data_IF_651498601013
#
_entry.id   IF_651498601013
#
_cell.length_a   1.000
_cell.length_b   1.000
_cell.length_c   1.000
_cell.angle_alpha   90.00
_cell.angle_beta   90.00
_cell.angle_gamma   90.00
#
_symmetry.space_group_name_H-M   'P 1'
#
loop_
_entity.id
_entity.type
_entity.pdbx_description
1 polymer ?
#
# COMPACT_ATOMS: atom_id res chain seq x y z
N UNK A 1 -12.57 7.76 -20.79
CA UNK A 1 -12.62 6.76 -20.13
C UNK A 1 -12.27 7.10 -18.51
N UNK A 2 -13.22 6.91 -17.59
CA UNK A 2 -12.85 7.15 -16.11
C UNK A 2 -11.83 6.06 -15.57
N UNK A 3 -10.76 5.98 -15.32
CA UNK A 3 -10.03 5.08 -14.37
C UNK A 3 -10.69 4.81 -12.87
N UNK A 4 -10.91 3.19 -12.91
CA UNK A 4 -11.17 3.37 -11.65
C UNK A 4 -10.82 3.64 -10.24
N UNK A 5 -11.53 4.19 -9.28
CA UNK A 5 -10.60 4.63 -8.11
C UNK A 5 -10.32 3.36 -7.78
N UNK A 6 -8.67 3.65 -7.47
CA UNK A 6 -8.13 1.89 -6.79
C UNK A 6 -8.07 2.31 -5.60
N UNK A 7 -8.26 1.11 -4.41
CA UNK A 7 -8.30 1.35 -3.54
C UNK A 7 -7.08 1.24 -2.87
N UNK A 8 -6.25 1.92 -2.12
CA UNK A 8 -4.97 1.75 -1.44
C UNK A 8 -5.36 1.79 0.08
N UNK A 9 -4.93 0.56 0.41
CA UNK A 9 -4.67 -0.05 1.89
C UNK A 9 -3.27 -0.05 2.28
N UNK A 10 -2.52 0.84 3.55
CA UNK A 10 -1.65 0.84 3.52
C UNK A 10 -1.19 -0.66 4.57
N UNK A 11 -0.09 -0.94 4.30
CA UNK A 11 0.15 -2.79 4.75
C UNK A 11 1.00 -2.32 5.90
N UNK A 12 0.83 -2.40 7.21
CA UNK A 12 1.33 -2.63 8.37
C UNK A 12 2.51 -4.33 8.57
N UNK A 13 3.73 -3.82 8.91
CA UNK A 13 4.47 -5.27 9.47
C UNK A 13 6.00 -5.03 9.12
N UNK A 14 6.61 -5.85 10.33
CA UNK A 14 7.69 -4.98 10.22
C UNK A 14 8.59 -5.18 8.88
N UNK A 15 8.19 -6.11 8.21
CA UNK A 15 9.47 -5.89 6.88
C UNK A 15 8.77 -4.76 6.41
N UNK A 16 7.84 -4.39 6.06
CA UNK A 16 7.33 -3.18 5.20
C UNK A 16 8.15 -1.89 5.87
N UNK A 17 8.00 -1.78 7.18
CA UNK A 17 8.59 -1.00 7.88
C UNK A 17 9.58 -0.73 7.59
N UNK A 18 10.86 -2.12 7.27
CA UNK A 18 12.26 -1.94 7.69
C UNK A 18 12.51 -1.85 5.80
N UNK A 19 11.60 -2.07 4.97
CA UNK A 19 11.73 -1.60 3.58
C UNK A 19 11.58 -0.06 3.63
N UNK A 20 10.56 0.64 3.92
CA UNK A 20 10.23 1.97 4.30
C UNK A 20 11.74 2.79 4.46
N UNK A 21 12.43 2.17 6.30
CA UNK A 21 13.73 3.53 5.80
C UNK A 21 14.95 2.66 5.30
N UNK A 22 15.27 1.30 4.47
CA UNK A 22 16.15 0.99 3.73
C UNK A 22 16.19 1.39 2.44
N UNK A 23 14.64 1.64 1.73
CA UNK A 23 14.65 1.35 0.25
C UNK A 23 13.32 2.62 -0.32
N UNK A 24 12.93 3.37 1.06
CA UNK A 24 11.88 4.78 0.73
C UNK A 24 10.89 3.81 -0.22
N UNK A 25 10.43 2.35 0.06
CA UNK A 25 9.15 1.40 -0.42
C UNK A 25 8.16 0.75 0.25
N UNK A 26 7.59 1.98 0.05
CA UNK A 26 5.62 1.67 1.06
C UNK A 26 5.24 0.13 0.14
N UNK A 27 4.21 -0.15 1.16
CA UNK A 27 3.41 -1.68 0.74
C UNK A 27 1.90 -1.29 0.93
N UNK A 28 1.29 -1.41 -0.43
CA UNK A 28 -0.36 -1.12 -0.20
C UNK A 28 -0.88 -2.69 -0.30
N UNK A 29 -1.97 -2.91 0.29
CA UNK A 29 -2.70 -3.89 -0.27
C UNK A 29 -3.83 -2.96 -1.17
N UNK A 30 -4.37 -3.64 -2.71
CA UNK A 30 -4.98 -3.18 -3.51
C UNK A 30 -5.75 -4.16 -3.95
N UNK A 31 -6.97 -3.94 -5.11
CA UNK A 31 -7.89 -4.35 -5.47
C UNK A 31 -7.23 -5.42 -6.84
N UNK A 32 -7.49 -6.66 -6.72
CA UNK A 32 -6.87 -7.83 -7.75
C UNK A 32 -6.90 -7.28 -9.01
N UNK A 33 -7.77 -6.44 -9.83
CA UNK A 33 -7.59 -5.55 -11.04
C UNK A 33 -6.80 -4.74 -11.09
N UNK A 34 -6.16 -4.14 -10.47
CA UNK A 34 -5.17 -3.05 -10.39
C UNK A 34 -4.14 -3.38 -11.63
N UNK A 35 -3.94 -2.31 -12.35
CA UNK A 35 -2.77 -1.99 -12.88
C UNK A 35 -1.74 -1.47 -12.50
N UNK A 36 -0.11 -1.82 -12.51
CA UNK A 36 0.53 -1.18 -11.68
C UNK A 36 0.54 0.62 -12.24
N UNK A 37 0.34 0.64 -13.39
CA UNK A 37 -0.22 2.19 -13.72
C UNK A 37 -1.11 2.92 -12.91
N UNK A 38 -1.97 2.49 -12.97
CA UNK A 38 -3.33 3.12 -12.03
C UNK A 38 -2.75 2.95 -10.73
N UNK A 39 -1.91 1.98 -9.99
CA UNK A 39 -1.79 2.50 -8.64
C UNK A 39 -0.59 3.41 -8.56
N UNK A 40 0.21 3.80 -9.18
CA UNK A 40 1.08 5.03 -9.89
C UNK A 40 0.72 6.35 -9.74
N UNK A 41 -0.47 6.24 -10.72
CA UNK A 41 -1.40 7.38 -10.48
C UNK A 41 -2.05 7.97 -9.08
N UNK A 42 -2.72 6.53 -9.02
CA UNK A 42 -3.41 6.97 -7.56
C UNK A 42 -2.81 7.25 -6.38
N UNK A 43 -1.67 6.66 -6.18
CA UNK A 43 -0.86 7.40 -4.97
C UNK A 43 -0.35 8.78 -5.35
N UNK A 44 0.21 9.36 -6.47
CA UNK A 44 0.61 10.56 -6.60
C UNK A 44 -0.06 11.38 -6.48
N UNK A 45 -1.31 10.85 -7.03
CA UNK A 45 -2.87 11.97 -6.85
C UNK A 45 -3.68 12.10 -5.08
N UNK A 46 -2.84 10.40 -4.50
CA UNK A 46 -3.31 10.73 -2.98
C UNK A 46 -2.48 11.80 -1.93
N UNK A 47 -1.07 11.58 -2.73
CA UNK A 47 0.16 11.94 -2.08
C UNK A 47 0.84 12.77 -2.28
N UNK A 48 1.10 13.38 -3.00
CA UNK A 48 1.55 14.60 -4.47
C UNK A 48 3.10 13.75 -4.29
N UNK A 49 2.87 12.65 -4.15
CA UNK A 49 4.58 12.29 -4.15
C UNK A 49 5.15 11.75 -5.47
N UNK A 50 6.25 12.08 -5.80
CA UNK A 50 7.20 11.17 -6.80
C UNK A 50 7.54 9.47 -6.73
N UNK A 51 7.12 8.70 -8.33
CA UNK A 51 7.37 7.54 -7.75
C UNK A 51 8.60 7.14 -8.94
N UNK A 52 9.19 6.40 -7.99
CA UNK A 52 10.28 5.89 -9.34
C UNK A 52 10.11 4.15 -9.79
N UNK A 53 9.33 3.33 -9.13
CA UNK A 53 8.79 2.03 -9.41
C UNK A 53 7.87 1.07 -8.09
N UNK A 54 6.82 0.50 -9.32
CA UNK A 54 5.84 -0.02 -8.78
C UNK A 54 6.16 -1.66 -9.07
N UNK A 55 6.06 -2.47 -7.98
CA UNK A 55 5.77 -3.91 -7.87
C UNK A 55 4.91 -4.39 -7.79
N UNK A 56 4.21 -5.26 -7.86
CA UNK A 56 2.87 -6.04 -7.56
C UNK A 56 3.16 -7.58 -6.99
N UNK A 57 2.88 -7.77 -6.21
CA UNK A 57 2.64 -9.22 -6.07
C UNK A 57 1.24 -9.92 -5.69
N UNK A 58 0.85 -10.81 -6.10
CA UNK A 58 -0.69 -11.70 -5.81
C UNK A 58 0.05 -12.74 -4.64
N UNK A 59 -1.07 -12.86 -3.68
CA UNK A 59 -1.38 -14.31 -2.63
C UNK A 59 -2.69 -14.13 -2.51
N UNK A 60 -2.84 -15.23 -2.54
CA UNK A 60 -3.89 -16.42 -2.58
C UNK A 60 -4.18 -16.21 -1.12
N UNK A 61 -5.60 -15.99 -0.65
CA UNK A 61 -6.29 -16.16 0.47
C UNK A 61 -5.71 -17.60 1.09
N UNK A 62 -5.88 -17.56 2.39
CA UNK A 62 -6.04 -18.72 3.08
C UNK A 62 -7.08 -19.90 3.19
N UNK A 63 -6.81 -20.87 2.95
CA UNK A 63 -8.28 -21.90 3.38
C UNK A 63 -8.39 -22.08 4.63
N UNK A 64 -9.81 -21.39 5.11
CA UNK A 64 -10.23 -21.68 6.98
C UNK A 64 -11.31 -22.69 6.49
N UNK A 65 -11.44 -23.30 7.75
CA UNK A 65 -12.23 -23.71 8.10
C UNK A 65 -12.64 -23.20 9.52
N UNK A 66 -14.22 -22.78 9.68
CA UNK A 66 -14.91 -22.49 10.64
C UNK A 66 -15.94 -24.11 11.25
N UNK A 67 -15.25 -24.08 12.45
CA UNK A 67 -16.02 -25.26 13.22
C UNK A 67 -17.06 -24.25 14.30
N UNK A 68 -18.46 -24.33 14.15
CA UNK A 68 -19.09 -24.23 15.08
C UNK A 68 -19.20 -24.92 16.31
N UNK A 69 -19.79 -24.14 17.68
CA UNK A 69 -19.76 -25.26 19.01
C UNK A 69 -21.02 -25.50 18.57
N UNK A 70 -21.11 -26.68 18.82
CA UNK A 70 -22.37 -27.41 18.87
C UNK A 70 -22.96 -28.58 17.75
N UNK A 71 -21.27 -28.89 16.43
CA UNK A 71 -21.36 -30.07 15.72
C UNK A 71 -21.84 -30.27 14.65
N UNK A 72 -22.58 -29.22 14.06
CA UNK A 72 -22.83 -29.06 12.54
C UNK A 72 -22.50 -28.07 11.74
N UNK A 73 -22.20 -28.48 10.67
CA UNK A 73 -21.55 -27.80 9.47
C UNK A 73 -20.44 -27.37 9.87
N UNK A 74 -19.02 -27.93 9.11
CA UNK A 74 -18.02 -27.53 8.46
C UNK A 74 -17.81 -26.60 7.29
N UNK A 75 -18.10 -25.35 7.46
CA UNK A 75 -18.02 -24.61 6.12
C UNK A 75 -16.41 -24.42 5.84
N UNK A 76 -16.21 -24.93 4.99
CA UNK A 76 -14.78 -24.69 4.25
C UNK A 76 -15.24 -23.10 3.60
N UNK A 77 -14.05 -22.23 3.70
CA UNK A 77 -14.37 -20.71 3.40
C UNK A 77 -12.90 -20.54 3.28
N UNK A 78 -12.46 -19.75 2.08
CA UNK A 78 -11.49 -19.25 1.41
C UNK A 78 -11.08 -17.77 1.31
N UNK A 79 -9.99 -17.16 2.50
CA UNK A 79 -9.89 -15.84 2.42
C UNK A 79 -9.53 -15.35 1.22
N UNK A 80 -10.09 -13.73 1.25
CA UNK A 80 -9.83 -13.08 0.29
C UNK A 80 -8.69 -12.91 -0.56
N UNK A 81 -8.53 -13.43 -1.27
CA UNK A 81 -6.92 -13.16 -2.41
C UNK A 81 -6.62 -11.27 -2.69
N UNK A 82 -5.00 -10.95 -2.10
CA UNK A 82 -4.73 -9.55 -1.48
C UNK A 82 -3.83 -9.38 -2.46
N UNK A 83 -3.68 -8.37 -3.42
CA UNK A 83 -2.99 -7.90 -4.39
C UNK A 83 -1.64 -6.80 -3.75
N UNK A 84 -0.64 -7.02 -3.53
CA UNK A 84 0.19 -6.42 -2.72
C UNK A 84 1.24 -5.31 -3.84
N UNK A 85 1.12 -4.27 -3.69
CA UNK A 85 2.11 -3.19 -4.64
C UNK A 85 2.83 -2.88 -3.46
N UNK A 86 4.57 -2.75 -4.08
CA UNK A 86 5.15 -2.50 -3.61
C UNK A 86 5.75 -1.02 -4.54
N UNK A 87 5.74 0.11 -3.93
CA UNK A 87 5.66 1.07 -4.31
C UNK A 87 6.85 2.11 -3.75
N UNK A 88 8.28 2.14 -4.67
CA UNK A 88 9.26 3.16 -4.49
C UNK A 88 8.80 4.20 -4.17
N UNK A 89 9.34 5.22 -3.68
CA UNK A 89 9.48 6.69 -4.06
C UNK A 89 10.69 7.40 -4.56
N UNK A 90 10.61 8.39 -5.04
CA UNK A 90 11.79 9.19 -5.45
C UNK A 90 12.25 9.78 -3.82
N UNK A 91 13.42 9.47 -3.91
CA UNK A 91 14.53 10.09 -2.89
C UNK A 91 13.75 11.81 -2.60
N UNK A 92 13.60 11.58 -0.91
CA UNK A 92 12.98 12.97 -0.73
C UNK A 92 11.83 12.86 -0.15
N UNK A 93 10.88 12.44 -0.69
CA UNK A 93 9.70 12.08 -0.74
C UNK A 93 9.74 10.84 0.64
N UNK A 94 8.57 11.54 1.35
CA UNK A 94 8.10 10.25 2.84
C UNK A 94 6.48 10.37 2.52
N UNK A 95 5.96 8.87 3.06
CA UNK A 95 4.63 8.93 3.49
C UNK A 95 4.61 9.01 4.69
N UNK A 96 3.59 9.43 5.41
CA UNK A 96 2.63 9.61 6.73
C UNK A 96 2.38 7.91 7.12
N UNK A 97 2.98 6.94 6.79
CA UNK A 97 2.27 5.63 7.24
C UNK A 97 3.16 5.34 8.34
N UNK A 98 3.61 5.51 8.48
CA UNK A 98 4.78 5.15 9.72
C UNK A 98 5.59 5.59 10.49
N UNK A 99 4.93 7.18 10.61
CA UNK A 99 5.16 8.27 11.54
C UNK A 99 4.82 7.92 12.67
N UNK A 100 5.32 7.21 13.95
CA UNK A 100 5.78 7.93 14.87
C UNK A 100 5.58 9.13 14.80
N UNK A 101 4.83 10.21 15.56
CA UNK A 101 4.85 11.70 15.69
C UNK A 101 6.66 11.56 16.18
N UNK A 102 7.05 11.99 15.16
CA UNK A 102 8.18 13.02 15.46
C UNK A 102 8.00 14.14 14.81
N UNK A 103 7.91 15.20 15.37
CA UNK A 103 7.87 16.83 15.08
C UNK A 103 8.24 17.01 13.72
N UNK A 104 8.46 17.71 12.87
CA UNK A 104 8.66 17.46 11.45
C UNK A 104 10.01 18.74 11.71
N UNK A 105 11.18 18.07 11.37
CA UNK A 105 12.56 18.74 10.71
C UNK A 105 11.75 19.29 9.78
N UNK A 106 11.79 20.63 9.73
CA UNK A 106 12.10 21.33 8.45
C UNK A 106 12.93 21.66 7.45
N UNK A 107 12.33 21.01 6.22
CA UNK A 107 12.96 22.31 4.90
C UNK A 107 11.66 22.72 3.92
N UNK A 108 11.05 23.62 4.50
CA UNK A 108 11.39 25.16 3.55
C UNK A 108 11.16 25.79 2.58
N UNK A 109 10.11 26.59 1.55
CA UNK A 109 9.57 27.50 0.75
C UNK A 109 10.49 27.45 -0.66
N UNK A 110 8.93 27.17 -1.47
CA UNK A 110 9.33 27.47 -2.89
C UNK A 110 8.75 28.58 -2.93
N UNK A 111 9.52 29.77 -3.75
CA UNK A 111 9.20 30.86 -4.00
C UNK A 111 9.83 31.01 -5.04
N UNK A 112 9.48 31.28 -6.16
CA UNK A 112 9.95 31.94 -7.02
C UNK A 112 8.58 32.78 -8.27
N UNK A 113 7.89 34.04 -8.07
CA UNK A 113 8.56 35.19 -8.44
C UNK A 113 8.71 35.33 -10.00
N UNK A 114 7.58 35.30 -10.44
CA UNK A 114 8.13 36.58 -11.69
C UNK A 114 6.25 37.08 -11.62
#
# INVERSE_FOLDING_TARGET
MKRLAVILKPRLSEKVYGLSQTQNTYVFDVSRDANKHDIAEAVKNQYEVGIKSVRVASSRGKSQRSLRRGGRSVRHFQRANIRKAYVTLKDGDKLPIFAAVEEPATKKPVKESK
#
